data_IF_806461036178
#
_entry.id   IF_806461036178
#
_cell.length_a   1.000
_cell.length_b   1.000
_cell.length_c   1.000
_cell.angle_alpha   90.00
_cell.angle_beta   90.00
_cell.angle_gamma   90.00
#
_symmetry.space_group_name_H-M   'P 1'
#
loop_
_entity.id
_entity.type
_entity.pdbx_description
1 polymer ?
2 non-polymer ?
3 water ?
#
# COMPACT_ATOMS: atom_id res chain seq x y z
N UNK A 1 -6.41 15.47 29.01
CA UNK A 1 -5.04 15.50 28.52
C UNK A 1 -4.88 14.63 27.27
N UNK A 2 -3.69 14.57 26.69
CA UNK A 2 -3.54 14.01 25.36
C UNK A 2 -2.39 13.01 25.28
N UNK A 3 -2.53 11.99 24.43
CA UNK A 3 -1.47 10.96 24.34
C UNK A 3 -0.18 11.54 23.82
N UNK A 4 0.95 10.98 24.32
CA UNK A 4 2.28 11.49 23.94
C UNK A 4 2.66 11.11 22.52
N UNK A 5 2.12 10.00 22.01
CA UNK A 5 2.40 9.52 20.67
C UNK A 5 1.10 9.05 20.02
N UNK A 6 0.93 9.32 18.73
CA UNK A 6 -0.08 8.60 17.98
C UNK A 6 0.59 8.18 16.68
N UNK A 7 0.06 7.10 16.08
CA UNK A 7 0.52 6.59 14.78
C UNK A 7 -0.67 5.88 14.16
N UNK A 8 -1.37 6.58 13.26
CA UNK A 8 -2.58 6.00 12.69
C UNK A 8 -2.29 4.80 11.78
N UNK A 9 -1.04 4.55 11.42
CA UNK A 9 -0.79 3.32 10.66
C UNK A 9 -0.98 2.11 11.54
N UNK A 10 -0.73 2.26 12.85
CA UNK A 10 -0.94 1.18 13.81
C UNK A 10 -2.40 0.79 13.93
N UNK A 11 -3.33 1.64 13.50
CA UNK A 11 -4.76 1.33 13.55
C UNK A 11 -5.31 1.03 12.16
N UNK A 12 -4.44 0.79 11.20
CA UNK A 12 -4.86 0.35 9.89
C UNK A 12 -5.63 1.39 9.11
N UNK A 13 -5.30 2.66 9.33
CA UNK A 13 -6.01 3.79 8.74
C UNK A 13 -5.23 4.47 7.64
N UNK A 14 -4.06 3.95 7.26
CA UNK A 14 -3.19 4.60 6.29
C UNK A 14 -2.85 3.62 5.20
N UNK A 15 -3.08 4.03 3.95
CA UNK A 15 -2.77 3.19 2.80
C UNK A 15 -1.29 3.28 2.47
N UNK A 16 -0.87 2.51 1.49
CA UNK A 16 0.52 2.50 1.05
C UNK A 16 0.96 3.88 0.59
N UNK A 17 2.25 4.15 0.77
CA UNK A 17 2.84 5.36 0.20
C UNK A 17 2.65 5.35 -1.31
N UNK A 18 2.32 6.50 -1.86
CA UNK A 18 2.11 6.68 -3.28
C UNK A 18 3.28 7.41 -3.91
N UNK A 19 3.30 7.43 -5.24
CA UNK A 19 4.44 8.00 -5.98
C UNK A 19 3.91 9.03 -6.98
N UNK A 20 3.98 10.31 -6.62
CA UNK A 20 3.33 11.34 -7.43
C UNK A 20 4.06 11.59 -8.75
N UNK A 21 5.36 11.38 -8.80
CA UNK A 21 6.08 11.59 -10.06
C UNK A 21 6.23 13.05 -10.47
N UNK A 22 6.21 13.26 -11.80
CA UNK A 22 6.42 14.57 -12.40
C UNK A 22 5.29 15.54 -12.12
N UNK A 23 4.14 15.00 -11.79
CA UNK A 23 2.92 15.76 -11.57
C UNK A 23 2.92 16.35 -10.16
N UNK A 24 2.73 17.67 -10.07
CA UNK A 24 2.58 18.33 -8.79
C UNK A 24 1.21 18.12 -8.15
N UNK A 25 0.97 16.91 -7.67
CA UNK A 25 -0.34 16.48 -7.17
C UNK A 25 -0.30 16.15 -5.68
N UNK A 26 0.72 16.64 -4.97
CA UNK A 26 0.87 16.38 -3.54
C UNK A 26 -0.40 16.76 -2.77
N UNK A 27 -1.07 17.84 -3.20
CA UNK A 27 -2.32 18.28 -2.57
C UNK A 27 -3.42 17.23 -2.73
N UNK A 28 -3.51 16.60 -3.90
CA UNK A 28 -4.53 15.58 -4.10
C UNK A 28 -4.23 14.34 -3.28
N UNK A 29 -2.97 13.93 -3.22
CA UNK A 29 -2.64 12.80 -2.37
C UNK A 29 -2.89 13.14 -0.91
N UNK A 30 -2.55 14.37 -0.52
CA UNK A 30 -2.82 14.78 0.84
C UNK A 30 -4.30 14.64 1.15
N UNK A 31 -5.15 15.05 0.20
CA UNK A 31 -6.57 15.06 0.44
C UNK A 31 -7.14 13.64 0.50
N UNK A 32 -6.78 12.77 -0.44
CA UNK A 32 -7.35 11.43 -0.39
C UNK A 32 -6.80 10.67 0.81
N UNK A 33 -5.53 10.87 1.13
CA UNK A 33 -4.97 10.26 2.32
C UNK A 33 -5.77 10.56 3.57
N UNK A 34 -6.15 11.83 3.75
CA UNK A 34 -6.92 12.17 4.94
C UNK A 34 -8.29 11.51 4.93
N UNK A 35 -8.95 11.42 3.75
CA UNK A 35 -10.26 10.83 3.67
C UNK A 35 -10.19 9.32 3.86
N UNK A 36 -9.14 8.69 3.31
CA UNK A 36 -8.97 7.24 3.46
C UNK A 36 -9.09 6.85 4.94
N UNK A 37 -8.46 7.62 5.82
CA UNK A 37 -8.55 7.29 7.25
C UNK A 37 -9.99 7.47 7.75
N UNK A 38 -10.67 8.55 7.35
CA UNK A 38 -12.06 8.72 7.78
C UNK A 38 -12.93 7.59 7.26
N UNK A 39 -12.62 7.08 6.07
CA UNK A 39 -13.41 5.98 5.53
C UNK A 39 -13.14 4.69 6.30
N UNK A 40 -11.87 4.36 6.56
CA UNK A 40 -11.60 3.17 7.35
C UNK A 40 -12.29 3.24 8.71
N UNK A 41 -12.18 4.39 9.39
CA UNK A 41 -12.87 4.57 10.67
C UNK A 41 -14.35 4.22 10.56
N UNK A 42 -15.03 4.77 9.55
CA UNK A 42 -16.47 4.57 9.43
C UNK A 42 -16.81 3.13 9.07
N UNK A 43 -16.22 2.62 8.00
CA UNK A 43 -16.67 1.38 7.38
C UNK A 43 -15.83 0.16 7.74
N UNK A 44 -14.71 0.34 8.43
CA UNK A 44 -13.83 -0.76 8.74
C UNK A 44 -12.98 -1.24 7.58
N UNK A 45 -13.24 -0.79 6.36
CA UNK A 45 -12.44 -1.16 5.21
C UNK A 45 -11.54 0.00 4.79
N UNK A 46 -10.28 -0.35 4.50
CA UNK A 46 -9.24 0.58 4.07
C UNK A 46 -9.07 0.49 2.56
N UNK A 47 -9.36 1.57 1.85
CA UNK A 47 -9.24 1.57 0.39
C UNK A 47 -8.61 2.88 -0.08
N UNK A 48 -7.60 2.75 -0.96
CA UNK A 48 -6.97 3.93 -1.55
C UNK A 48 -7.99 4.66 -2.44
N UNK A 49 -8.06 5.97 -2.28
CA UNK A 49 -8.93 6.84 -3.06
C UNK A 49 -8.15 7.50 -4.19
N UNK A 50 -8.89 7.89 -5.22
CA UNK A 50 -8.34 8.30 -6.50
C UNK A 50 -7.84 9.74 -6.43
N UNK A 51 -6.51 9.90 -6.27
CA UNK A 51 -5.92 11.22 -6.43
C UNK A 51 -6.08 11.73 -7.87
N UNK A 52 -6.03 10.82 -8.85
CA UNK A 52 -6.21 11.20 -10.24
C UNK A 52 -7.54 11.92 -10.43
N UNK A 53 -8.61 11.36 -9.85
CA UNK A 53 -9.95 11.93 -9.91
C UNK A 53 -9.96 13.36 -9.40
N UNK A 54 -9.15 13.66 -8.37
CA UNK A 54 -8.99 15.03 -7.92
C UNK A 54 -8.27 15.88 -8.95
N UNK A 55 -7.20 15.31 -9.54
CA UNK A 55 -6.41 16.02 -10.55
C UNK A 55 -7.26 16.38 -11.77
N UNK A 56 -8.13 15.46 -12.21
CA UNK A 56 -8.87 15.66 -13.44
C UNK A 56 -10.12 16.51 -13.25
N UNK A 57 -10.78 16.41 -12.10
CA UNK A 57 -12.14 16.93 -11.94
C UNK A 57 -12.26 18.11 -10.98
N UNK A 58 -11.46 18.17 -9.94
CA UNK A 58 -11.44 19.32 -9.03
C UNK A 58 -10.49 20.37 -9.61
N UNK A 59 -11.01 21.14 -10.59
CA UNK A 59 -10.18 21.97 -11.44
C UNK A 59 -10.54 23.45 -11.25
N UNK A 60 -10.88 24.15 -12.34
CA UNK A 60 -11.04 25.61 -12.37
C UNK A 60 -12.02 26.09 -11.31
N UNK A 61 -13.15 25.37 -11.18
CA UNK A 61 -14.20 25.72 -10.24
C UNK A 61 -13.72 25.73 -8.80
N UNK A 62 -12.65 24.99 -8.49
CA UNK A 62 -12.14 24.82 -7.14
C UNK A 62 -10.76 25.46 -6.94
N UNK A 63 -10.29 26.27 -7.90
CA UNK A 63 -9.01 26.95 -7.76
C UNK A 63 -7.79 26.09 -7.95
N UNK A 64 -7.94 24.89 -8.49
CA UNK A 64 -6.86 23.95 -8.67
C UNK A 64 -6.46 23.84 -10.14
N UNK A 65 -5.19 23.55 -10.35
CA UNK A 65 -4.59 23.42 -11.67
C UNK A 65 -3.91 22.06 -11.84
N UNK A 66 -4.58 20.99 -11.37
CA UNK A 66 -4.09 19.63 -11.53
C UNK A 66 -2.64 19.41 -11.11
N UNK A 67 -1.79 19.04 -12.08
CA UNK A 67 -0.37 18.79 -11.82
C UNK A 67 0.43 20.06 -11.57
N UNK A 68 -0.17 21.23 -11.72
CA UNK A 68 0.52 22.48 -11.44
C UNK A 68 0.10 23.09 -10.13
N UNK A 69 -0.60 22.32 -9.29
CA UNK A 69 -0.92 22.75 -7.95
C UNK A 69 -2.39 22.74 -7.61
N UNK A 70 -2.70 22.72 -6.32
CA UNK A 70 -4.08 22.73 -5.87
C UNK A 70 -4.14 22.90 -4.37
N UNK A 71 -5.36 22.78 -3.84
CA UNK A 71 -5.63 22.89 -2.42
C UNK A 71 -6.38 21.66 -1.93
N UNK A 72 -6.01 21.17 -0.75
CA UNK A 72 -6.76 20.08 -0.14
C UNK A 72 -8.18 20.50 0.25
N UNK A 73 -8.34 21.76 0.73
CA UNK A 73 -9.67 22.21 1.17
C UNK A 73 -10.65 22.19 0.02
N UNK A 74 -10.26 22.78 -1.12
CA UNK A 74 -11.14 22.78 -2.26
C UNK A 74 -11.23 21.40 -2.90
N UNK A 75 -10.30 20.50 -2.58
CA UNK A 75 -10.46 19.10 -2.98
C UNK A 75 -11.58 18.44 -2.19
N UNK A 76 -11.61 18.66 -0.87
CA UNK A 76 -12.70 18.17 -0.05
C UNK A 76 -14.04 18.73 -0.52
N UNK A 77 -14.08 20.02 -0.89
CA UNK A 77 -15.32 20.61 -1.42
C UNK A 77 -15.76 19.90 -2.70
N UNK A 78 -14.82 19.65 -3.62
CA UNK A 78 -15.14 18.92 -4.84
C UNK A 78 -15.82 17.60 -4.50
N UNK A 79 -15.24 16.85 -3.56
CA UNK A 79 -15.83 15.57 -3.19
C UNK A 79 -17.21 15.74 -2.58
N UNK A 80 -17.41 16.83 -1.83
CA UNK A 80 -18.74 17.14 -1.29
C UNK A 80 -19.72 17.45 -2.43
N UNK A 81 -19.36 18.43 -3.28
CA UNK A 81 -20.25 18.80 -4.37
C UNK A 81 -20.47 17.63 -5.32
N UNK A 82 -19.44 16.84 -5.56
CA UNK A 82 -19.57 15.73 -6.50
C UNK A 82 -20.34 14.55 -5.93
N UNK A 83 -20.56 14.53 -4.61
CA UNK A 83 -21.22 13.41 -3.95
C UNK A 83 -20.45 12.10 -4.12
N UNK A 84 -19.13 12.20 -4.21
CA UNK A 84 -18.31 11.01 -4.16
C UNK A 84 -16.94 11.23 -4.75
N UNK A 85 -16.09 10.24 -4.52
CA UNK A 85 -14.78 10.12 -5.17
C UNK A 85 -14.58 8.64 -5.42
N UNK A 86 -13.87 8.33 -6.51
CA UNK A 86 -13.68 6.93 -6.90
C UNK A 86 -12.52 6.29 -6.13
N UNK A 87 -12.48 4.96 -6.15
CA UNK A 87 -11.31 4.27 -5.61
C UNK A 87 -10.12 4.46 -6.54
N UNK A 88 -8.92 4.45 -5.95
CA UNK A 88 -7.69 4.51 -6.74
C UNK A 88 -7.62 3.32 -7.70
N UNK A 89 -8.12 2.16 -7.29
CA UNK A 89 -8.07 0.99 -8.16
C UNK A 89 -8.94 1.18 -9.41
N UNK A 90 -10.09 1.85 -9.28
CA UNK A 90 -10.98 2.07 -10.44
C UNK A 90 -10.56 3.28 -11.28
N UNK A 91 -9.88 4.24 -10.67
CA UNK A 91 -9.46 5.47 -11.31
C UNK A 91 -8.00 5.68 -10.94
N UNK A 92 -7.09 4.91 -11.55
CA UNK A 92 -5.69 4.89 -11.10
C UNK A 92 -4.93 6.15 -11.46
N UNK A 93 -3.87 6.39 -10.68
CA UNK A 93 -3.04 7.57 -10.85
C UNK A 93 -2.12 7.43 -12.06
N UNK A 94 -2.08 8.49 -12.89
CA UNK A 94 -1.33 8.49 -14.13
C UNK A 94 -0.28 9.58 -14.19
N UNK A 95 -0.12 10.38 -13.13
CA UNK A 95 0.87 11.46 -13.01
C UNK A 95 0.82 12.44 -14.19
N UNK A 96 -0.38 12.73 -14.67
CA UNK A 96 -0.55 13.73 -15.72
C UNK A 96 -1.98 14.22 -15.70
N UNK A 97 -2.18 15.42 -16.24
CA UNK A 97 -3.50 16.03 -16.34
C UNK A 97 -4.32 15.33 -17.42
N UNK A 98 -5.54 14.90 -17.07
CA UNK A 98 -6.45 14.26 -18.00
C UNK A 98 -7.85 14.86 -17.90
N UNK A 99 -8.71 14.48 -18.86
CA UNK A 99 -10.12 14.84 -18.81
C UNK A 99 -10.79 14.08 -17.67
N UNK A 100 -11.86 14.65 -17.13
CA UNK A 100 -12.46 14.12 -15.92
C UNK A 100 -13.22 12.84 -16.25
N UNK A 101 -12.91 11.76 -15.54
CA UNK A 101 -13.48 10.45 -15.80
C UNK A 101 -14.16 9.87 -14.57
N UNK A 102 -14.72 10.72 -13.73
CA UNK A 102 -15.45 10.22 -12.58
C UNK A 102 -16.69 9.44 -13.03
N UNK A 103 -16.85 8.23 -12.52
CA UNK A 103 -18.05 7.45 -12.74
C UNK A 103 -18.64 7.06 -11.39
N UNK A 104 -19.86 7.51 -11.11
CA UNK A 104 -20.45 7.31 -9.78
C UNK A 104 -20.62 5.83 -9.43
N UNK A 105 -20.60 4.93 -10.42
CA UNK A 105 -20.82 3.53 -10.09
C UNK A 105 -19.62 2.91 -9.37
N UNK A 106 -18.41 3.51 -9.49
CA UNK A 106 -17.24 3.08 -8.71
C UNK A 106 -16.91 4.06 -7.57
N UNK A 107 -17.91 4.78 -7.06
CA UNK A 107 -17.79 5.59 -5.86
C UNK A 107 -17.26 4.78 -4.68
N UNK A 108 -16.14 5.22 -4.12
CA UNK A 108 -15.53 4.55 -2.97
C UNK A 108 -15.66 5.32 -1.67
N UNK A 109 -15.96 6.61 -1.72
CA UNK A 109 -16.10 7.39 -0.49
C UNK A 109 -16.99 8.60 -0.74
N UNK A 110 -17.40 9.20 0.37
CA UNK A 110 -18.24 10.38 0.44
C UNK A 110 -17.54 11.38 1.34
N UNK A 111 -17.91 12.65 1.20
CA UNK A 111 -17.41 13.67 2.11
C UNK A 111 -18.57 14.56 2.53
N UNK A 112 -18.78 14.66 3.84
CA UNK A 112 -19.87 15.46 4.38
C UNK A 112 -19.43 16.90 4.63
N UNK A 113 -18.26 17.09 5.22
CA UNK A 113 -17.74 18.39 5.59
C UNK A 113 -16.21 18.31 5.66
N UNK A 114 -15.57 19.47 5.81
CA UNK A 114 -14.16 19.53 6.16
C UNK A 114 -13.96 20.70 7.13
N UNK A 115 -12.92 20.62 7.95
CA UNK A 115 -12.59 21.69 8.90
C UNK A 115 -11.15 22.16 8.73
N UNK A 116 -10.96 23.48 8.67
CA UNK A 116 -9.65 24.09 8.63
C UNK A 116 -9.24 24.51 10.04
N UNK A 117 -7.94 24.43 10.32
CA UNK A 117 -7.43 24.75 11.65
C UNK A 117 -6.72 26.11 11.66
N UNK A 118 -6.59 26.73 12.83
CA UNK A 118 -5.94 28.04 12.89
C UNK A 118 -4.47 27.99 12.55
N UNK A 119 -4.03 28.97 11.76
CA UNK A 119 -2.66 29.05 11.30
C UNK A 119 -1.66 29.02 12.46
N UNK A 120 -0.70 28.10 12.39
CA UNK A 120 0.43 28.11 13.33
C UNK A 120 0.16 27.54 14.71
N UNK A 121 -1.02 26.98 14.95
CA UNK A 121 -1.36 26.42 16.27
C UNK A 121 -1.05 24.93 16.25
N UNK A 122 0.17 24.57 16.63
CA UNK A 122 0.59 23.17 16.61
C UNK A 122 -0.07 22.36 17.73
N UNK A 123 -0.50 23.01 18.81
CA UNK A 123 -1.25 22.30 19.83
C UNK A 123 -2.63 21.92 19.33
N UNK A 124 -3.24 22.81 18.54
CA UNK A 124 -4.53 22.52 17.92
C UNK A 124 -4.39 21.42 16.88
N UNK A 125 -3.30 21.43 16.13
CA UNK A 125 -3.01 20.36 15.19
C UNK A 125 -2.79 19.05 15.91
N UNK A 126 -2.10 19.09 17.06
CA UNK A 126 -1.84 17.87 17.82
C UNK A 126 -3.14 17.25 18.31
N UNK A 127 -4.07 18.09 18.78
CA UNK A 127 -5.38 17.61 19.22
C UNK A 127 -6.16 16.96 18.08
N UNK A 128 -6.11 17.56 16.89
CA UNK A 128 -6.85 16.99 15.77
C UNK A 128 -6.27 15.65 15.33
N UNK A 129 -4.96 15.48 15.41
CA UNK A 129 -4.41 14.20 14.99
C UNK A 129 -4.83 13.13 15.99
N UNK A 130 -4.81 13.46 17.29
CA UNK A 130 -5.24 12.52 18.31
C UNK A 130 -6.73 12.20 18.18
N UNK A 131 -7.58 13.23 18.13
CA UNK A 131 -9.00 13.02 18.30
C UNK A 131 -9.75 12.83 16.99
N UNK A 132 -9.16 13.21 15.86
CA UNK A 132 -9.92 13.22 14.62
C UNK A 132 -9.36 12.28 13.56
N UNK A 133 -8.05 12.16 13.47
CA UNK A 133 -7.46 11.31 12.48
C UNK A 133 -6.31 12.05 11.84
N UNK A 134 -5.75 11.47 10.78
CA UNK A 134 -4.70 12.17 10.06
C UNK A 134 -5.23 13.45 9.42
N UNK A 135 -4.36 14.47 9.36
CA UNK A 135 -4.76 15.81 8.97
C UNK A 135 -3.93 16.21 7.76
N UNK A 136 -4.63 16.69 6.71
CA UNK A 136 -3.93 17.26 5.55
C UNK A 136 -3.26 18.58 5.95
N UNK A 137 -1.97 18.71 5.61
CA UNK A 137 -1.24 19.94 5.83
C UNK A 137 -0.37 20.21 4.62
N UNK A 138 0.09 21.46 4.51
CA UNK A 138 1.13 21.82 3.58
C UNK A 138 2.42 22.04 4.35
N UNK A 139 3.53 21.79 3.68
CA UNK A 139 4.85 22.10 4.26
C UNK A 139 5.66 22.88 3.25
N UNK A 140 6.71 23.51 3.76
CA UNK A 140 7.73 24.09 2.90
C UNK A 140 8.72 23.00 2.58
N UNK A 141 8.62 22.44 1.38
CA UNK A 141 9.52 21.37 0.95
C UNK A 141 10.57 21.86 -0.05
N UNK A 142 10.70 23.18 -0.24
CA UNK A 142 11.65 23.75 -1.20
C UNK A 142 13.00 23.98 -0.53
N UNK A 143 13.70 22.88 -0.24
CA UNK A 143 15.05 22.93 0.35
C UNK A 143 15.72 21.62 -0.05
N UNK A 144 16.98 21.68 -0.54
CA UNK A 144 17.72 20.44 -0.79
C UNK A 144 17.63 19.45 0.34
N UNK A 145 17.67 19.90 1.60
CA UNK A 145 17.62 18.97 2.71
C UNK A 145 16.32 18.16 2.74
N UNK A 146 15.21 18.71 2.24
CA UNK A 146 13.97 17.95 2.25
C UNK A 146 14.06 16.75 1.30
N UNK A 147 14.50 16.99 0.06
CA UNK A 147 14.63 15.90 -0.90
C UNK A 147 15.62 14.85 -0.43
N UNK A 148 16.68 15.27 0.24
CA UNK A 148 17.77 14.40 0.62
C UNK A 148 17.55 13.71 1.94
N UNK A 149 16.43 13.98 2.62
CA UNK A 149 16.16 13.39 3.93
C UNK A 149 16.08 11.86 3.84
N UNK A 150 16.79 11.19 4.74
CA UNK A 150 16.75 9.73 4.84
C UNK A 150 16.20 9.23 6.17
N UNK A 151 16.50 9.89 7.29
CA UNK A 151 16.00 9.44 8.59
C UNK A 151 16.16 10.55 9.62
N UNK A 152 15.56 10.35 10.79
CA UNK A 152 15.65 11.25 11.91
C UNK A 152 14.55 12.29 11.94
N UNK A 153 14.64 13.19 12.93
CA UNK A 153 13.71 14.32 13.01
C UNK A 153 14.29 15.43 12.15
N UNK A 154 13.62 15.73 11.04
CA UNK A 154 14.06 16.75 10.11
C UNK A 154 13.90 18.14 10.71
N UNK A 155 14.99 18.90 10.71
CA UNK A 155 14.94 20.31 11.08
C UNK A 155 15.77 21.07 10.07
N UNK A 156 15.14 22.03 9.41
CA UNK A 156 15.81 22.88 8.42
C UNK A 156 15.78 24.33 8.91
N UNK A 157 16.88 24.86 9.46
CA UNK A 157 16.86 26.24 9.95
C UNK A 157 16.32 27.25 8.97
N UNK A 158 16.55 27.07 7.67
CA UNK A 158 16.09 28.03 6.67
C UNK A 158 14.68 27.73 6.18
N UNK A 159 13.97 26.84 6.85
CA UNK A 159 12.61 26.53 6.44
C UNK A 159 11.72 27.73 6.76
N UNK A 160 10.69 27.95 5.94
CA UNK A 160 9.74 29.03 6.19
C UNK A 160 8.38 28.46 6.54
N UNK A 161 7.45 29.37 6.87
CA UNK A 161 6.08 28.99 7.16
C UNK A 161 5.18 29.02 5.93
N UNK A 162 5.72 29.43 4.78
CA UNK A 162 4.96 29.37 3.53
C UNK A 162 4.97 27.95 3.02
N UNK A 163 3.80 27.43 2.66
CA UNK A 163 3.75 26.03 2.27
C UNK A 163 3.61 25.94 0.77
N UNK A 164 4.18 24.88 0.23
CA UNK A 164 4.25 24.67 -1.20
C UNK A 164 4.07 23.21 -1.57
N UNK A 165 3.90 22.32 -0.59
CA UNK A 165 3.88 20.88 -0.84
C UNK A 165 2.89 20.22 0.11
N UNK A 166 1.92 19.50 -0.45
CA UNK A 166 0.85 18.89 0.35
C UNK A 166 1.27 17.54 0.88
N UNK A 167 1.01 17.32 2.18
CA UNK A 167 1.36 16.08 2.87
C UNK A 167 0.27 15.76 3.91
N UNK A 168 0.41 14.59 4.54
CA UNK A 168 -0.55 14.08 5.53
C UNK A 168 0.14 13.82 6.86
N UNK A 169 -0.35 14.44 7.93
CA UNK A 169 0.16 14.12 9.26
C UNK A 169 -0.65 12.93 9.78
N UNK A 170 0.02 11.78 9.95
CA UNK A 170 -0.60 10.54 10.44
C UNK A 170 -0.21 10.23 11.88
N UNK A 171 0.55 11.11 12.53
CA UNK A 171 0.81 10.90 13.95
C UNK A 171 1.78 11.94 14.47
N UNK A 172 2.29 11.67 15.65
CA UNK A 172 3.29 12.55 16.24
C UNK A 172 3.95 11.78 17.38
N UNK A 173 5.12 12.24 17.77
CA UNK A 173 5.78 11.57 18.85
C UNK A 173 7.00 12.29 19.32
N UNK A 174 7.93 11.50 19.85
CA UNK A 174 9.19 12.02 20.33
C UNK A 174 10.26 10.96 20.09
N UNK A 175 11.42 11.41 19.63
CA UNK A 175 12.60 10.57 19.40
C UNK A 175 13.79 11.10 20.16
N UNK A 176 14.01 10.59 21.38
CA UNK A 176 15.04 11.07 22.28
C UNK A 176 15.04 12.60 22.36
N UNK A 177 13.99 13.13 23.00
CA UNK A 177 13.88 14.56 23.25
C UNK A 177 13.37 15.41 22.10
N UNK A 178 13.67 14.99 20.88
CA UNK A 178 13.21 15.68 19.67
C UNK A 178 11.74 15.34 19.40
N UNK A 179 10.84 16.28 19.67
CA UNK A 179 9.43 16.08 19.33
C UNK A 179 9.22 16.20 17.83
N UNK A 180 8.34 15.36 17.30
CA UNK A 180 8.19 15.33 15.86
C UNK A 180 6.74 15.10 15.46
N UNK A 181 6.47 15.39 14.19
CA UNK A 181 5.25 14.99 13.50
C UNK A 181 5.55 13.85 12.53
N UNK A 182 4.66 12.87 12.45
CA UNK A 182 4.85 11.76 11.52
C UNK A 182 4.10 12.08 10.23
N UNK A 183 4.84 12.23 9.14
CA UNK A 183 4.30 12.83 7.91
C UNK A 183 4.40 11.82 6.78
N UNK A 184 3.24 11.47 6.20
CA UNK A 184 3.20 10.63 5.02
C UNK A 184 3.40 11.50 3.79
N UNK A 185 4.49 11.25 3.04
CA UNK A 185 4.75 11.93 1.79
C UNK A 185 4.21 11.11 0.61
N UNK A 186 4.33 11.66 -0.59
CA UNK A 186 3.91 10.99 -1.81
C UNK A 186 5.05 10.92 -2.82
N UNK A 187 6.25 10.55 -2.36
CA UNK A 187 7.41 10.43 -3.23
C UNK A 187 7.93 9.00 -3.31
N UNK A 188 7.04 8.03 -3.09
CA UNK A 188 7.39 6.63 -3.09
C UNK A 188 8.08 6.18 -1.81
N UNK A 189 8.35 4.87 -1.77
CA UNK A 189 8.90 4.25 -0.57
C UNK A 189 10.37 4.54 -0.39
N UNK A 190 11.07 4.96 -1.44
CA UNK A 190 12.51 5.23 -1.30
C UNK A 190 12.81 6.60 -0.69
N UNK A 191 11.80 7.44 -0.53
CA UNK A 191 11.98 8.69 0.20
C UNK A 191 11.96 8.42 1.71
N UNK A 192 12.89 9.03 2.43
CA UNK A 192 12.95 8.93 3.87
C UNK A 192 12.72 7.55 4.49
N UNK A 193 11.87 7.52 5.53
CA UNK A 193 11.59 6.31 6.30
C UNK A 193 10.43 5.58 5.63
N UNK A 194 10.77 4.77 4.62
CA UNK A 194 9.79 4.06 3.78
C UNK A 194 8.68 4.99 3.29
N UNK A 195 9.07 6.21 2.89
CA UNK A 195 8.12 7.17 2.40
C UNK A 195 7.62 8.17 3.42
N UNK A 196 8.10 8.11 4.66
CA UNK A 196 7.63 9.02 5.70
C UNK A 196 8.77 9.92 6.12
N UNK A 197 8.42 11.13 6.54
CA UNK A 197 9.38 12.04 7.14
C UNK A 197 8.84 12.40 8.50
N UNK A 198 9.71 12.40 9.50
CA UNK A 198 9.35 12.87 10.82
C UNK A 198 9.91 14.29 10.98
N UNK A 199 9.03 15.26 11.12
CA UNK A 199 9.41 16.66 11.08
C UNK A 199 9.30 17.30 12.45
N UNK A 200 10.20 18.26 12.70
CA UNK A 200 10.26 19.02 13.94
C UNK A 200 8.89 19.52 14.41
N UNK A 201 8.58 19.27 15.67
CA UNK A 201 7.30 19.62 16.25
C UNK A 201 7.52 20.55 17.42
N UNK A 202 6.63 21.53 17.58
CA UNK A 202 6.75 22.53 18.64
C UNK A 202 8.07 23.27 18.49
N UNK A 203 8.41 23.62 17.24
CA UNK A 203 9.56 24.44 16.93
C UNK A 203 9.13 25.65 16.09
N UNK A 204 8.08 26.34 16.54
CA UNK A 204 7.62 27.56 15.90
C UNK A 204 7.05 27.36 14.51
N UNK A 205 6.12 26.43 14.38
CA UNK A 205 5.49 26.11 13.10
C UNK A 205 6.55 25.85 12.05
N UNK A 206 7.44 24.92 12.38
CA UNK A 206 8.58 24.59 11.51
C UNK A 206 8.09 24.12 10.14
N UNK A 207 8.63 24.74 9.09
CA UNK A 207 8.30 24.41 7.70
C UNK A 207 6.82 24.61 7.38
N UNK A 208 6.11 25.39 8.20
CA UNK A 208 4.70 25.63 7.95
C UNK A 208 3.83 24.41 8.11
N UNK A 209 4.30 23.39 8.84
CA UNK A 209 3.54 22.16 9.08
C UNK A 209 2.10 22.46 9.49
N UNK A 210 1.89 23.45 10.37
CA UNK A 210 0.58 23.79 10.90
C UNK A 210 0.02 25.09 10.33
N UNK A 211 0.54 25.55 9.19
CA UNK A 211 0.04 26.79 8.62
C UNK A 211 -1.34 26.59 8.02
N UNK A 212 -1.56 25.48 7.32
CA UNK A 212 -2.83 25.24 6.64
C UNK A 212 -3.29 23.79 6.79
N UNK A 213 -3.66 23.39 8.00
CA UNK A 213 -4.22 22.06 8.20
C UNK A 213 -5.73 22.01 7.97
N UNK A 214 -6.15 20.87 7.44
CA UNK A 214 -7.57 20.63 7.28
C UNK A 214 -7.80 19.12 7.33
N UNK A 215 -9.01 18.73 7.71
CA UNK A 215 -9.34 17.31 7.75
C UNK A 215 -10.80 17.15 7.38
N UNK A 216 -11.14 16.11 6.62
CA UNK A 216 -12.53 15.89 6.21
C UNK A 216 -13.30 15.01 7.18
N UNK A 217 -14.61 14.93 6.93
CA UNK A 217 -15.46 14.07 7.74
C UNK A 217 -16.54 13.40 6.90
N UNK A 218 -16.83 12.14 7.27
CA UNK A 218 -17.85 11.30 6.66
C UNK A 218 -18.87 11.00 7.75
N UNK A 219 -20.04 11.62 7.67
CA UNK A 219 -21.00 11.46 8.74
C UNK A 219 -21.99 10.31 8.50
N UNK A 220 -22.65 9.92 9.59
CA UNK A 220 -23.81 9.00 9.68
C UNK A 220 -23.40 7.57 9.92
N UNK B 2 -14.96 -25.43 -14.35
CA UNK B 2 -14.15 -24.31 -13.93
C UNK B 2 -14.40 -23.03 -14.71
N UNK B 3 -14.58 -21.91 -14.03
CA UNK B 3 -14.75 -20.62 -14.73
C UNK B 3 -13.58 -20.29 -15.64
N UNK B 4 -13.90 -19.60 -16.73
CA UNK B 4 -12.90 -19.27 -17.74
C UNK B 4 -11.99 -18.14 -17.29
N UNK B 5 -12.45 -17.31 -16.37
CA UNK B 5 -11.69 -16.23 -15.74
C UNK B 5 -12.01 -16.26 -14.26
N UNK B 6 -11.02 -15.98 -13.42
CA UNK B 6 -11.29 -15.61 -12.05
C UNK B 6 -10.41 -14.41 -11.75
N UNK B 7 -10.83 -13.61 -10.77
CA UNK B 7 -10.06 -12.44 -10.33
C UNK B 7 -10.45 -12.22 -8.86
N UNK B 8 -9.60 -12.68 -7.96
CA UNK B 8 -9.94 -12.60 -6.55
C UNK B 8 -9.98 -11.18 -6.02
N UNK B 9 -9.54 -10.18 -6.79
CA UNK B 9 -9.70 -8.80 -6.33
C UNK B 9 -11.17 -8.39 -6.35
N UNK B 10 -11.92 -8.98 -7.28
CA UNK B 10 -13.36 -8.71 -7.37
C UNK B 10 -14.12 -9.15 -6.14
N UNK B 11 -13.54 -10.03 -5.33
CA UNK B 11 -14.19 -10.52 -4.12
C UNK B 11 -13.58 -9.93 -2.86
N UNK B 12 -12.84 -8.83 -2.99
CA UNK B 12 -12.30 -8.14 -1.83
C UNK B 12 -11.28 -8.95 -1.05
N UNK B 13 -10.53 -9.84 -1.72
CA UNK B 13 -9.63 -10.79 -1.07
C UNK B 13 -8.15 -10.48 -1.22
N UNK B 14 -7.79 -9.38 -1.86
CA UNK B 14 -6.39 -9.05 -2.13
C UNK B 14 -6.11 -7.68 -1.55
N UNK B 15 -5.08 -7.59 -0.71
CA UNK B 15 -4.75 -6.29 -0.15
C UNK B 15 -4.00 -5.46 -1.19
N UNK B 16 -3.74 -4.21 -0.82
CA UNK B 16 -3.05 -3.29 -1.70
C UNK B 16 -1.64 -3.81 -2.03
N UNK B 17 -1.20 -3.54 -3.26
CA UNK B 17 0.15 -3.91 -3.69
C UNK B 17 1.19 -3.26 -2.78
N UNK B 18 2.21 -4.03 -2.41
CA UNK B 18 3.30 -3.62 -1.53
C UNK B 18 4.57 -3.33 -2.33
N UNK B 19 5.56 -2.77 -1.63
CA UNK B 19 6.82 -2.36 -2.26
C UNK B 19 7.99 -2.95 -1.48
N UNK B 20 8.56 -4.05 -1.98
CA UNK B 20 9.58 -4.77 -1.21
C UNK B 20 10.89 -4.00 -1.15
N UNK B 21 11.20 -3.20 -2.17
CA UNK B 21 12.42 -2.41 -2.16
C UNK B 21 13.68 -3.24 -2.34
N UNK B 22 14.76 -2.76 -1.72
CA UNK B 22 16.06 -3.42 -1.83
C UNK B 22 16.10 -4.78 -1.13
N UNK B 23 15.19 -5.03 -0.22
CA UNK B 23 15.15 -6.30 0.51
C UNK B 23 14.52 -7.36 -0.37
N UNK B 24 15.27 -8.44 -0.64
CA UNK B 24 14.78 -9.57 -1.41
C UNK B 24 13.79 -10.41 -0.64
N UNK B 25 12.58 -9.88 -0.45
CA UNK B 25 11.57 -10.49 0.40
C UNK B 25 10.34 -10.94 -0.38
N UNK B 26 10.45 -11.09 -1.70
CA UNK B 26 9.29 -11.47 -2.49
C UNK B 26 8.60 -12.71 -1.94
N UNK B 27 9.39 -13.67 -1.44
CA UNK B 27 8.80 -14.87 -0.86
C UNK B 27 7.89 -14.52 0.30
N UNK B 28 8.29 -13.55 1.12
CA UNK B 28 7.47 -13.18 2.25
C UNK B 28 6.21 -12.48 1.79
N UNK B 29 6.31 -11.56 0.83
CA UNK B 29 5.11 -10.90 0.35
C UNK B 29 4.18 -11.88 -0.31
N UNK B 30 4.74 -12.85 -1.05
CA UNK B 30 3.92 -13.88 -1.67
C UNK B 30 3.13 -14.63 -0.62
N UNK B 31 3.78 -14.98 0.48
CA UNK B 31 3.14 -15.84 1.47
C UNK B 31 2.00 -15.12 2.18
N UNK B 32 2.25 -13.90 2.65
CA UNK B 32 1.17 -13.23 3.38
C UNK B 32 0.02 -12.90 2.43
N UNK B 33 0.33 -12.58 1.19
CA UNK B 33 -0.70 -12.40 0.19
C UNK B 33 -1.65 -13.58 0.11
N UNK B 34 -1.11 -14.79 0.09
CA UNK B 34 -1.96 -15.97 0.01
C UNK B 34 -2.77 -16.16 1.30
N UNK B 35 -2.15 -15.86 2.45
CA UNK B 35 -2.86 -16.00 3.71
C UNK B 35 -3.93 -14.92 3.85
N UNK B 36 -3.62 -13.68 3.46
CA UNK B 36 -4.60 -12.58 3.52
C UNK B 36 -5.92 -12.96 2.87
N UNK B 37 -5.87 -13.64 1.72
CA UNK B 37 -7.09 -14.02 1.04
C UNK B 37 -7.86 -15.05 1.85
N UNK B 38 -7.17 -16.04 2.40
CA UNK B 38 -7.83 -17.05 3.22
C UNK B 38 -8.46 -16.42 4.44
N UNK B 39 -7.81 -15.41 5.02
CA UNK B 39 -8.35 -14.80 6.23
C UNK B 39 -9.60 -13.98 5.90
N UNK B 40 -9.55 -13.19 4.80
CA UNK B 40 -10.76 -12.50 4.34
C UNK B 40 -11.88 -13.49 4.11
N UNK B 41 -11.59 -14.60 3.44
CA UNK B 41 -12.57 -15.65 3.25
C UNK B 41 -13.19 -16.06 4.58
N UNK B 42 -12.36 -16.37 5.58
CA UNK B 42 -12.89 -16.89 6.84
C UNK B 42 -13.61 -15.81 7.64
N UNK B 43 -12.99 -14.64 7.82
CA UNK B 43 -13.48 -13.66 8.78
C UNK B 43 -14.24 -12.50 8.15
N UNK B 44 -14.25 -12.38 6.82
CA UNK B 44 -14.83 -11.24 6.16
C UNK B 44 -14.01 -9.96 6.21
N UNK B 45 -12.92 -9.94 6.98
CA UNK B 45 -12.09 -8.74 7.11
C UNK B 45 -10.81 -8.92 6.29
N UNK B 46 -10.46 -7.89 5.51
CA UNK B 46 -9.24 -7.86 4.69
C UNK B 46 -8.22 -6.99 5.41
N UNK B 47 -7.14 -7.60 5.86
CA UNK B 47 -6.11 -6.88 6.60
C UNK B 47 -4.76 -7.36 6.12
N UNK B 48 -3.86 -6.42 5.83
CA UNK B 48 -2.50 -6.75 5.38
C UNK B 48 -1.74 -7.46 6.48
N UNK B 49 -1.11 -8.57 6.14
CA UNK B 49 -0.34 -9.32 7.12
C UNK B 49 1.15 -8.96 7.00
N UNK B 50 1.87 -9.19 8.09
CA UNK B 50 3.22 -8.64 8.25
C UNK B 50 4.25 -9.48 7.50
N UNK B 51 4.68 -8.99 6.34
CA UNK B 51 5.82 -9.58 5.64
C UNK B 51 7.10 -9.44 6.45
N UNK B 52 7.24 -8.34 7.19
CA UNK B 52 8.42 -8.16 8.02
C UNK B 52 8.55 -9.28 9.02
N UNK B 53 7.43 -9.65 9.65
CA UNK B 53 7.41 -10.73 10.64
C UNK B 53 7.98 -12.02 10.05
N UNK B 54 7.69 -12.30 8.78
CA UNK B 54 8.27 -13.46 8.10
C UNK B 54 9.76 -13.28 7.87
N UNK B 55 10.19 -12.07 7.46
CA UNK B 55 11.61 -11.80 7.22
C UNK B 55 12.42 -11.96 8.51
N UNK B 56 11.89 -11.47 9.65
CA UNK B 56 12.66 -11.46 10.87
C UNK B 56 12.63 -12.80 11.61
N UNK B 57 11.53 -13.54 11.50
CA UNK B 57 11.32 -14.69 12.38
C UNK B 57 11.31 -16.04 11.69
N UNK B 58 10.87 -16.11 10.44
CA UNK B 58 10.98 -17.35 9.68
C UNK B 58 12.38 -17.38 9.04
N UNK B 59 13.37 -17.78 9.84
CA UNK B 59 14.77 -17.61 9.50
C UNK B 59 15.43 -18.99 9.31
N UNK B 60 16.54 -19.30 10.01
CA UNK B 60 17.41 -20.44 9.66
C UNK B 60 16.67 -21.77 9.73
N UNK B 61 15.84 -21.95 10.75
CA UNK B 61 15.07 -23.18 10.97
C UNK B 61 14.14 -23.50 9.81
N UNK B 62 13.81 -22.50 8.99
CA UNK B 62 12.93 -22.69 7.86
C UNK B 62 13.64 -22.56 6.54
N UNK B 63 14.98 -22.50 6.54
CA UNK B 63 15.73 -22.42 5.31
C UNK B 63 15.68 -21.09 4.61
N UNK B 64 15.28 -20.02 5.30
CA UNK B 64 15.13 -18.68 4.73
C UNK B 64 16.27 -17.77 5.19
N UNK B 65 16.63 -16.82 4.33
CA UNK B 65 17.71 -15.88 4.64
C UNK B 65 17.22 -14.42 4.53
N UNK B 66 16.00 -14.15 5.04
CA UNK B 66 15.39 -12.85 5.08
C UNK B 66 15.44 -12.11 3.76
N UNK B 67 16.18 -10.99 3.73
CA UNK B 67 16.28 -10.19 2.53
C UNK B 67 17.15 -10.84 1.47
N UNK B 68 17.75 -12.00 1.75
CA UNK B 68 18.52 -12.73 0.75
C UNK B 68 17.79 -13.94 0.21
N UNK B 69 16.50 -14.08 0.52
CA UNK B 69 15.71 -15.14 -0.06
C UNK B 69 14.96 -16.05 0.90
N UNK B 70 13.97 -16.75 0.37
CA UNK B 70 13.19 -17.63 1.21
C UNK B 70 12.24 -18.48 0.40
N UNK B 71 11.41 -19.22 1.13
CA UNK B 71 10.41 -20.07 0.55
C UNK B 71 9.07 -19.71 1.16
N UNK B 72 8.03 -19.67 0.33
CA UNK B 72 6.69 -19.51 0.86
C UNK B 72 6.28 -20.74 1.66
N UNK B 73 6.70 -21.92 1.24
CA UNK B 73 6.29 -23.14 1.95
C UNK B 73 6.77 -23.12 3.39
N UNK B 74 8.05 -22.84 3.60
CA UNK B 74 8.54 -22.76 4.96
C UNK B 74 8.05 -21.52 5.69
N UNK B 75 7.57 -20.51 4.98
CA UNK B 75 6.92 -19.38 5.64
C UNK B 75 5.58 -19.81 6.25
N UNK B 76 4.77 -20.57 5.48
CA UNK B 76 3.54 -21.11 6.00
C UNK B 76 3.80 -22.01 7.20
N UNK B 77 4.86 -22.83 7.12
CA UNK B 77 5.21 -23.69 8.24
C UNK B 77 5.53 -22.89 9.50
N UNK B 78 6.35 -21.84 9.37
CA UNK B 78 6.62 -20.95 10.51
C UNK B 78 5.33 -20.42 11.11
N UNK B 79 4.41 -19.94 10.25
CA UNK B 79 3.17 -19.42 10.80
C UNK B 79 2.40 -20.53 11.48
N UNK B 80 2.49 -21.75 10.96
CA UNK B 80 1.84 -22.87 11.63
C UNK B 80 2.44 -23.08 13.01
N UNK B 81 3.78 -23.28 13.06
CA UNK B 81 4.45 -23.53 14.32
C UNK B 81 4.32 -22.37 15.29
N UNK B 82 4.27 -21.14 14.77
CA UNK B 82 4.21 -19.94 15.59
C UNK B 82 2.84 -19.73 16.19
N UNK B 83 1.83 -20.44 15.68
CA UNK B 83 0.45 -20.31 16.11
C UNK B 83 -0.07 -18.88 15.88
N UNK B 84 0.48 -18.20 14.88
CA UNK B 84 -0.03 -16.90 14.45
C UNK B 84 1.00 -16.09 13.71
N UNK B 85 0.53 -14.97 13.12
CA UNK B 85 1.38 -13.95 12.51
C UNK B 85 0.75 -12.58 12.78
N UNK B 86 1.60 -11.55 12.88
CA UNK B 86 1.14 -10.21 13.23
C UNK B 86 0.59 -9.47 12.02
N UNK B 87 -0.18 -8.41 12.30
CA UNK B 87 -0.65 -7.50 11.26
C UNK B 87 0.50 -6.63 10.76
N UNK B 88 0.40 -6.23 9.49
CA UNK B 88 1.37 -5.27 8.96
C UNK B 88 1.35 -3.97 9.78
N UNK B 89 0.16 -3.57 10.23
CA UNK B 89 0.01 -2.36 11.03
C UNK B 89 0.75 -2.46 12.36
N UNK B 90 0.79 -3.66 12.96
CA UNK B 90 1.52 -3.86 14.20
C UNK B 90 3.00 -4.13 14.00
N UNK B 91 3.37 -4.68 12.85
CA UNK B 91 4.74 -5.10 12.57
C UNK B 91 5.10 -4.61 11.18
N UNK B 92 5.32 -3.30 11.03
CA UNK B 92 5.45 -2.74 9.67
C UNK B 92 6.74 -3.14 8.97
N UNK B 93 6.65 -3.11 7.64
CA UNK B 93 7.75 -3.50 6.77
C UNK B 93 8.79 -2.39 6.71
N UNK B 94 10.06 -2.77 6.85
CA UNK B 94 11.17 -1.84 6.85
C UNK B 94 12.24 -2.16 5.82
N UNK B 95 12.04 -3.20 4.98
CA UNK B 95 12.97 -3.58 3.90
C UNK B 95 14.41 -3.79 4.40
N UNK B 96 14.53 -4.42 5.57
CA UNK B 96 15.84 -4.83 6.05
C UNK B 96 15.63 -5.95 7.07
N UNK B 97 16.70 -6.74 7.28
CA UNK B 97 16.68 -7.81 8.27
C UNK B 97 16.77 -7.24 9.67
N UNK B 98 15.85 -7.65 10.57
CA UNK B 98 15.84 -7.21 11.96
C UNK B 98 15.71 -8.43 12.86
N UNK B 99 15.94 -8.22 14.15
CA UNK B 99 15.70 -9.26 15.14
C UNK B 99 14.19 -9.52 15.23
N UNK B 100 13.82 -10.73 15.64
CA UNK B 100 12.42 -11.09 15.60
C UNK B 100 11.64 -10.39 16.71
N UNK B 101 10.62 -9.65 16.28
CA UNK B 101 9.76 -8.83 17.12
C UNK B 101 8.32 -9.28 17.10
N UNK B 102 8.10 -10.56 16.95
CA UNK B 102 6.77 -11.07 16.94
C UNK B 102 6.13 -10.98 18.31
N UNK B 103 4.97 -10.37 18.36
CA UNK B 103 4.20 -10.20 19.55
C UNK B 103 2.86 -10.86 19.32
N UNK B 104 2.49 -11.80 20.17
CA UNK B 104 1.25 -12.52 20.06
C UNK B 104 -0.03 -11.74 20.29
N UNK B 105 0.06 -10.56 20.88
CA UNK B 105 -1.08 -9.73 21.13
C UNK B 105 -1.62 -9.12 19.88
N UNK B 106 -0.78 -8.92 18.89
CA UNK B 106 -1.19 -8.37 17.63
C UNK B 106 -1.31 -9.40 16.56
N UNK B 107 -1.61 -10.62 16.97
CA UNK B 107 -1.80 -11.72 16.04
C UNK B 107 -3.01 -11.44 15.19
N UNK B 108 -2.80 -11.39 13.89
CA UNK B 108 -3.87 -11.08 12.96
C UNK B 108 -4.35 -12.30 12.16
N UNK B 109 -3.58 -13.38 12.13
CA UNK B 109 -3.99 -14.54 11.36
C UNK B 109 -3.29 -15.78 11.93
N UNK B 110 -3.80 -16.93 11.51
CA UNK B 110 -3.35 -18.26 11.86
C UNK B 110 -3.17 -19.01 10.56
N UNK B 111 -2.40 -20.10 10.59
CA UNK B 111 -2.29 -20.98 9.44
C UNK B 111 -2.35 -22.43 9.89
N UNK B 112 -3.32 -23.18 9.35
CA UNK B 112 -3.53 -24.58 9.74
C UNK B 112 -2.65 -25.52 8.93
N UNK B 113 -2.61 -25.34 7.62
CA UNK B 113 -1.89 -26.23 6.73
C UNK B 113 -1.52 -25.47 5.46
N UNK B 114 -0.66 -26.08 4.65
CA UNK B 114 -0.41 -25.58 3.31
C UNK B 114 -0.23 -26.77 2.39
N UNK B 115 -0.57 -26.57 1.13
CA UNK B 115 -0.51 -27.63 0.15
C UNK B 115 0.33 -27.16 -1.03
N UNK B 116 1.25 -28.02 -1.48
CA UNK B 116 2.04 -27.76 -2.68
C UNK B 116 1.42 -28.41 -3.89
N UNK B 117 1.56 -27.77 -5.01
CA UNK B 117 0.98 -28.32 -6.22
C UNK B 117 2.05 -28.96 -7.09
N UNK B 118 1.67 -29.87 -8.00
CA UNK B 118 2.67 -30.55 -8.83
C UNK B 118 3.33 -29.63 -9.83
N UNK B 119 4.65 -29.77 -9.94
CA UNK B 119 5.50 -28.95 -10.80
C UNK B 119 5.02 -28.97 -12.25
N UNK B 120 4.85 -27.78 -12.82
CA UNK B 120 4.58 -27.58 -14.23
C UNK B 120 3.17 -27.84 -14.69
N UNK B 121 2.25 -28.15 -13.76
CA UNK B 121 0.86 -28.49 -14.09
C UNK B 121 -0.01 -27.24 -13.99
N UNK B 122 -0.20 -26.57 -15.13
CA UNK B 122 -0.99 -25.35 -15.14
C UNK B 122 -2.49 -25.62 -14.98
N UNK B 123 -2.96 -26.80 -15.37
CA UNK B 123 -4.36 -27.14 -15.15
C UNK B 123 -4.67 -27.33 -13.67
N UNK B 124 -3.72 -27.92 -12.94
CA UNK B 124 -3.84 -28.08 -11.51
C UNK B 124 -3.78 -26.73 -10.80
N UNK B 125 -2.90 -25.84 -11.27
CA UNK B 125 -2.84 -24.49 -10.71
C UNK B 125 -4.14 -23.73 -10.96
N UNK B 126 -4.73 -23.89 -12.14
CA UNK B 126 -5.99 -23.20 -12.42
C UNK B 126 -7.08 -23.64 -11.46
N UNK B 127 -7.15 -24.95 -11.21
CA UNK B 127 -8.15 -25.51 -10.31
C UNK B 127 -7.96 -24.97 -8.91
N UNK B 128 -6.71 -24.87 -8.46
CA UNK B 128 -6.44 -24.32 -7.13
C UNK B 128 -6.78 -22.85 -7.07
N UNK B 129 -6.52 -22.08 -8.14
CA UNK B 129 -6.86 -20.66 -8.08
C UNK B 129 -8.37 -20.49 -8.08
N UNK B 130 -9.07 -21.28 -8.90
CA UNK B 130 -10.52 -21.23 -8.94
C UNK B 130 -11.13 -21.67 -7.62
N UNK B 131 -10.71 -22.83 -7.12
CA UNK B 131 -11.41 -23.50 -6.04
C UNK B 131 -10.88 -23.18 -4.66
N UNK B 132 -9.66 -22.67 -4.57
CA UNK B 132 -9.05 -22.48 -3.25
C UNK B 132 -8.76 -21.02 -2.95
N UNK B 133 -8.33 -20.23 -3.94
CA UNK B 133 -7.98 -18.84 -3.70
C UNK B 133 -6.69 -18.46 -4.38
N UNK B 134 -6.13 -17.29 -4.03
CA UNK B 134 -4.83 -16.93 -4.59
C UNK B 134 -3.75 -17.89 -4.12
N UNK B 135 -2.78 -18.16 -5.02
CA UNK B 135 -1.78 -19.20 -4.81
C UNK B 135 -0.39 -18.56 -4.89
N UNK B 136 0.42 -18.81 -3.87
CA UNK B 136 1.82 -18.37 -3.89
C UNK B 136 2.60 -19.15 -4.94
N UNK B 137 3.37 -18.45 -5.76
CA UNK B 137 4.25 -19.09 -6.72
C UNK B 137 5.55 -18.29 -6.84
N UNK B 138 6.56 -18.95 -7.39
CA UNK B 138 7.74 -18.28 -7.84
C UNK B 138 7.70 -18.17 -9.36
N UNK B 139 8.36 -17.14 -9.89
CA UNK B 139 8.54 -16.97 -11.32
C UNK B 139 10.03 -16.76 -11.58
N UNK B 140 10.41 -16.90 -12.84
CA UNK B 140 11.72 -16.48 -13.31
C UNK B 140 11.58 -15.01 -13.70
N UNK B 141 12.07 -14.13 -12.83
CA UNK B 141 11.99 -12.71 -13.06
C UNK B 141 13.32 -12.11 -13.51
N UNK B 142 14.33 -12.95 -13.79
CA UNK B 142 15.68 -12.48 -14.14
C UNK B 142 15.76 -12.20 -15.65
N UNK B 143 15.08 -11.12 -16.05
CA UNK B 143 15.05 -10.67 -17.43
C UNK B 143 14.72 -9.19 -17.42
N UNK B 144 15.50 -8.38 -18.15
CA UNK B 144 15.16 -6.96 -18.28
C UNK B 144 13.70 -6.70 -18.63
N UNK B 145 13.14 -7.53 -19.51
CA UNK B 145 11.75 -7.34 -19.94
C UNK B 145 10.78 -7.45 -18.78
N UNK B 146 11.14 -8.22 -17.74
CA UNK B 146 10.27 -8.31 -16.58
C UNK B 146 10.25 -6.98 -15.83
N UNK B 147 11.42 -6.40 -15.56
CA UNK B 147 11.45 -5.10 -14.91
C UNK B 147 10.78 -4.04 -15.77
N UNK B 148 11.00 -4.09 -17.06
CA UNK B 148 10.45 -3.14 -17.98
C UNK B 148 9.03 -3.36 -18.44
N UNK B 149 8.36 -4.39 -17.93
CA UNK B 149 6.98 -4.69 -18.28
C UNK B 149 6.03 -3.56 -17.88
N UNK B 150 5.11 -3.24 -18.76
CA UNK B 150 4.13 -2.22 -18.53
C UNK B 150 2.71 -2.71 -18.63
N UNK B 151 2.40 -3.50 -19.62
CA UNK B 151 1.02 -3.92 -19.81
C UNK B 151 0.97 -5.06 -20.80
N UNK B 152 -0.20 -5.68 -20.89
CA UNK B 152 -0.40 -6.76 -21.82
C UNK B 152 -0.10 -8.10 -21.18
N UNK B 153 -0.14 -9.14 -22.03
CA UNK B 153 0.26 -10.48 -21.63
C UNK B 153 1.77 -10.63 -21.86
N UNK B 154 2.50 -10.81 -20.77
CA UNK B 154 3.95 -10.96 -20.79
C UNK B 154 4.34 -12.34 -21.32
N UNK B 155 5.23 -12.35 -22.32
CA UNK B 155 5.87 -13.57 -22.79
C UNK B 155 7.33 -13.26 -23.04
N UNK B 156 8.23 -13.98 -22.38
CA UNK B 156 9.66 -13.80 -22.56
C UNK B 156 10.26 -15.07 -23.17
N UNK B 157 10.55 -15.09 -24.47
CA UNK B 157 11.04 -16.34 -25.10
C UNK B 157 12.18 -17.00 -24.35
N UNK B 158 13.05 -16.22 -23.73
CA UNK B 158 14.21 -16.78 -23.05
C UNK B 158 13.95 -17.07 -21.59
N UNK B 159 12.70 -17.03 -21.16
CA UNK B 159 12.38 -17.34 -19.78
C UNK B 159 12.56 -18.83 -19.52
N UNK B 160 12.98 -19.18 -18.30
CA UNK B 160 13.13 -20.59 -17.92
C UNK B 160 12.14 -20.94 -16.83
N UNK B 161 12.15 -22.22 -16.45
CA UNK B 161 11.27 -22.75 -15.43
C UNK B 161 11.86 -22.71 -14.03
N UNK B 162 13.10 -22.25 -13.86
CA UNK B 162 13.69 -22.06 -12.54
C UNK B 162 13.18 -20.75 -11.96
N UNK B 163 12.74 -20.78 -10.70
CA UNK B 163 12.11 -19.60 -10.11
C UNK B 163 13.08 -18.94 -9.13
N UNK B 164 12.95 -17.61 -9.02
CA UNK B 164 13.81 -16.77 -8.21
C UNK B 164 13.09 -15.58 -7.55
N UNK B 165 11.79 -15.42 -7.77
CA UNK B 165 11.04 -14.25 -7.28
C UNK B 165 9.63 -14.71 -6.92
N UNK B 166 9.22 -14.48 -5.68
CA UNK B 166 7.92 -14.93 -5.22
C UNK B 166 6.83 -13.92 -5.56
N UNK B 167 5.69 -14.42 -6.05
CA UNK B 167 4.55 -13.59 -6.42
C UNK B 167 3.27 -14.35 -6.07
N UNK B 168 2.16 -13.68 -6.29
CA UNK B 168 0.87 -14.21 -5.97
C UNK B 168 -0.07 -14.31 -7.17
N UNK B 169 -0.54 -15.52 -7.47
CA UNK B 169 -1.51 -15.67 -8.53
C UNK B 169 -2.87 -15.41 -7.91
N UNK B 170 -3.48 -14.28 -8.30
CA UNK B 170 -4.79 -13.90 -7.81
C UNK B 170 -5.87 -14.09 -8.86
N UNK B 171 -5.53 -14.60 -10.03
CA UNK B 171 -6.56 -14.92 -11.01
C UNK B 171 -5.97 -15.46 -12.30
N UNK B 172 -6.83 -15.51 -13.31
CA UNK B 172 -6.44 -15.94 -14.65
C UNK B 172 -7.56 -15.53 -15.60
N UNK B 173 -7.23 -15.46 -16.87
CA UNK B 173 -8.18 -15.13 -17.89
C UNK B 173 -7.56 -15.23 -19.27
N UNK B 174 -8.09 -14.45 -20.22
CA UNK B 174 -7.54 -14.38 -21.56
C UNK B 174 -7.81 -12.99 -22.12
N UNK B 175 -6.92 -12.50 -22.98
CA UNK B 175 -7.05 -11.18 -23.60
C UNK B 175 -7.23 -11.45 -25.09
N UNK B 176 -8.50 -11.57 -25.50
CA UNK B 176 -8.89 -12.04 -26.83
C UNK B 176 -8.05 -13.26 -27.21
N UNK B 177 -8.28 -14.35 -26.47
CA UNK B 177 -7.57 -15.59 -26.70
C UNK B 177 -6.20 -15.75 -26.03
N UNK B 178 -5.42 -14.66 -25.87
CA UNK B 178 -4.13 -14.82 -25.19
C UNK B 178 -4.40 -15.07 -23.72
N UNK B 179 -4.28 -16.34 -23.31
CA UNK B 179 -4.53 -16.72 -21.93
C UNK B 179 -3.39 -16.24 -21.02
N UNK B 180 -3.77 -15.86 -19.80
CA UNK B 180 -2.81 -15.30 -18.86
C UNK B 180 -3.13 -15.72 -17.43
N UNK B 181 -2.13 -15.54 -16.58
CA UNK B 181 -2.27 -15.57 -15.14
C UNK B 181 -2.21 -14.15 -14.64
N UNK B 182 -3.06 -13.82 -13.70
CA UNK B 182 -3.09 -12.48 -13.13
C UNK B 182 -2.22 -12.52 -11.89
N UNK B 183 -1.10 -11.80 -11.93
CA UNK B 183 -0.02 -11.99 -10.94
C UNK B 183 0.18 -10.69 -10.18
N UNK B 184 0.02 -10.75 -8.86
CA UNK B 184 0.29 -9.62 -7.97
C UNK B 184 1.79 -9.63 -7.65
N UNK B 185 2.48 -8.55 -7.99
CA UNK B 185 3.89 -8.38 -7.67
C UNK B 185 4.01 -7.59 -6.37
N UNK B 186 5.25 -7.35 -5.93
CA UNK B 186 5.54 -6.57 -4.72
C UNK B 186 6.51 -5.42 -5.01
N UNK B 187 6.24 -4.69 -6.11
CA UNK B 187 7.07 -3.58 -6.57
C UNK B 187 6.29 -2.26 -6.62
N UNK B 188 5.25 -2.11 -5.79
CA UNK B 188 4.48 -0.88 -5.77
C UNK B 188 3.53 -0.75 -6.95
N UNK B 189 2.84 0.40 -6.98
CA UNK B 189 1.86 0.63 -8.05
C UNK B 189 2.48 0.97 -9.39
N UNK B 190 3.75 1.42 -9.42
CA UNK B 190 4.36 1.79 -10.70
C UNK B 190 4.87 0.61 -11.49
N UNK B 191 4.88 -0.60 -10.93
CA UNK B 191 5.25 -1.75 -11.75
C UNK B 191 4.05 -2.20 -12.58
N UNK B 192 4.30 -2.47 -13.86
CA UNK B 192 3.32 -3.01 -14.77
C UNK B 192 1.95 -2.38 -14.69
N UNK B 193 0.92 -3.23 -14.65
CA UNK B 193 -0.47 -2.80 -14.65
C UNK B 193 -0.88 -2.64 -13.19
N UNK B 194 -0.61 -1.43 -12.68
CA UNK B 194 -0.92 -1.01 -11.30
C UNK B 194 -0.47 -2.02 -10.27
N UNK B 195 0.75 -2.54 -10.46
CA UNK B 195 1.36 -3.47 -9.55
C UNK B 195 1.18 -4.91 -9.93
N UNK B 196 0.48 -5.20 -11.03
CA UNK B 196 0.18 -6.56 -11.48
C UNK B 196 0.86 -6.84 -12.82
N UNK B 197 1.22 -8.10 -13.05
CA UNK B 197 1.70 -8.55 -14.35
C UNK B 197 0.79 -9.68 -14.81
N UNK B 198 0.37 -9.64 -16.07
CA UNK B 198 -0.42 -10.73 -16.64
C UNK B 198 0.52 -11.56 -17.50
N UNK B 199 0.74 -12.81 -17.10
CA UNK B 199 1.79 -13.66 -17.66
C UNK B 199 1.19 -14.78 -18.47
N UNK B 200 1.90 -15.16 -19.52
CA UNK B 200 1.48 -16.25 -20.41
C UNK B 200 1.08 -17.49 -19.62
N UNK B 201 -0.08 -18.02 -19.94
CA UNK B 201 -0.67 -19.19 -19.30
C UNK B 201 -0.89 -20.23 -20.37
N UNK B 202 -0.67 -21.50 -20.01
CA UNK B 202 -0.77 -22.61 -20.96
C UNK B 202 0.23 -22.42 -22.11
N UNK B 203 1.45 -22.01 -21.76
CA UNK B 203 2.56 -21.89 -22.69
C UNK B 203 3.77 -22.61 -22.14
N UNK B 204 3.55 -23.85 -21.70
CA UNK B 204 4.63 -24.69 -21.24
C UNK B 204 5.29 -24.22 -19.95
N UNK B 205 4.49 -23.93 -18.93
CA UNK B 205 4.99 -23.46 -17.65
C UNK B 205 5.92 -22.25 -17.86
N UNK B 206 5.40 -21.25 -18.56
CA UNK B 206 6.21 -20.09 -18.92
C UNK B 206 6.69 -19.35 -17.67
N UNK B 207 8.01 -19.12 -17.60
CA UNK B 207 8.69 -18.43 -16.49
C UNK B 207 8.54 -19.18 -15.18
N UNK B 208 8.23 -20.48 -15.24
CA UNK B 208 8.11 -21.30 -14.05
C UNK B 208 6.96 -20.95 -13.13
N UNK B 209 5.96 -20.23 -13.64
CA UNK B 209 4.77 -19.84 -12.87
C UNK B 209 4.20 -21.03 -12.08
N UNK B 210 4.22 -22.24 -12.66
CA UNK B 210 3.63 -23.41 -12.03
C UNK B 210 4.67 -24.38 -11.50
N UNK B 211 5.92 -23.95 -11.35
CA UNK B 211 6.94 -24.89 -10.92
C UNK B 211 6.79 -25.21 -9.43
N UNK B 212 6.52 -24.20 -8.61
CA UNK B 212 6.46 -24.37 -7.16
C UNK B 212 5.29 -23.58 -6.59
N UNK B 213 4.07 -23.98 -6.89
CA UNK B 213 2.92 -23.31 -6.27
C UNK B 213 2.53 -23.92 -4.92
N UNK B 214 2.03 -23.06 -4.03
CA UNK B 214 1.49 -23.50 -2.76
C UNK B 214 0.45 -22.51 -2.29
N UNK B 215 -0.45 -23.00 -1.46
CA UNK B 215 -1.45 -22.15 -0.88
C UNK B 215 -1.70 -22.61 0.55
N UNK B 216 -1.87 -21.66 1.46
CA UNK B 216 -2.11 -21.98 2.87
C UNK B 216 -3.60 -22.13 3.12
N UNK B 217 -3.96 -22.62 4.32
CA UNK B 217 -5.36 -22.78 4.70
C UNK B 217 -5.57 -22.44 6.16
N UNK B 218 -6.71 -21.83 6.47
CA UNK B 218 -7.11 -21.49 7.83
C UNK B 218 -8.42 -22.23 8.11
N UNK B 219 -8.36 -23.25 8.96
CA UNK B 219 -9.55 -24.06 9.20
C UNK B 219 -10.39 -23.51 10.36
N UNK B 220 -11.64 -23.96 10.42
CA UNK B 220 -12.48 -23.69 11.59
C UNK B 220 -11.91 -24.38 12.84
N UNK B 221 -11.45 -25.62 12.68
CA UNK B 221 -10.87 -26.37 13.80
C UNK B 221 -9.40 -26.72 13.65
#
# INVERSE_FOLDING_TARGET
ILPDSVDWREKGCVTEVKYQGSCGASWAFSAVGALEAQLKLKTGKLVSLSAQNLVDCSTEKYGNKGCNGGFMTTAFQYIIDNKGIDSDASYPYKAMDQKCQYDSKYRAATCSKYTELPYGREDVLKEAVANKGPVSVGVDARHPSFFLYRSGVYYEPSCTQNVNHGVLVVGYGDLNGKEYWLVKNSWGHNFGEEGYIRMARNKGNHCGIASFPSYPEILQGGG
ILPDSVDWREKGCVTEVKYQGSCGASWAFSAVGALEAQLKLKTGKLVSLSAQNLVDCSTEKYGNKGCNGGFMTTAFQYIIDNKGIDSDASYPYKAMDQKCQYDSKYRAATCSKYTELPYGREDVLKEAVANKGPVSVGVDARHPSFFLYRSGVYYEPSCTQNVNHGVLVVGYGDLNGKEYWLVKNSWGHNFGEEGYIRMARNKGNHCGIASFPSYPEILQGGG
#
